data_IF_955299905219
#
_entry.id   IF_955299905219
#
_cell.length_a   1.000
_cell.length_b   1.000
_cell.length_c   1.000
_cell.angle_alpha   90.00
_cell.angle_beta   90.00
_cell.angle_gamma   90.00
#
_symmetry.space_group_name_H-M   'P 1'
#
loop_
_entity.id
_entity.type
_entity.pdbx_description
1 polymer ?
#
# COMPACT_ATOMS: atom_id res chain seq x y z
N UNK A 1 15.91 7.41 -27.98
CA UNK A 1 14.84 6.39 -26.76
C UNK A 1 14.95 6.99 -25.72
N UNK A 2 15.90 6.78 -24.84
CA UNK A 2 15.76 7.45 -23.70
C UNK A 2 15.40 8.82 -23.95
N UNK A 3 15.93 9.73 -24.38
CA UNK A 3 15.22 11.51 -24.00
C UNK A 3 13.75 11.46 -24.51
N UNK A 4 13.36 10.37 -25.27
CA UNK A 4 11.54 10.59 -25.42
C UNK A 4 10.89 9.77 -24.21
N UNK A 5 11.69 8.76 -23.69
CA UNK A 5 10.97 8.57 -22.29
C UNK A 5 11.37 9.51 -21.34
N UNK A 6 12.51 10.23 -21.25
CA UNK A 6 12.53 10.97 -20.32
C UNK A 6 11.69 12.56 -20.51
N UNK A 7 11.63 12.69 -21.55
CA UNK A 7 10.45 13.51 -21.91
C UNK A 7 8.75 13.03 -21.36
N UNK A 8 8.46 11.94 -21.64
CA UNK A 8 7.05 11.86 -20.97
C UNK A 8 7.17 11.15 -19.37
N UNK A 9 8.08 11.17 -19.03
CA UNK A 9 8.52 10.52 -17.16
C UNK A 9 8.43 11.69 -16.58
N UNK A 10 9.53 12.81 -16.93
CA UNK A 10 9.16 14.28 -16.37
C UNK A 10 8.18 15.36 -17.43
N UNK A 11 7.29 15.10 -17.54
CA UNK A 11 6.28 15.67 -18.18
C UNK A 11 5.24 16.44 -16.73
N UNK A 12 5.11 17.77 -16.89
CA UNK A 12 4.92 18.40 -15.66
C UNK A 12 3.03 18.53 -16.30
N UNK A 13 1.93 18.72 -15.16
CA UNK A 13 0.79 18.59 -15.06
C UNK A 13 0.12 19.69 -13.88
N UNK A 14 -0.85 19.88 -14.03
CA UNK A 14 -1.64 20.42 -12.66
C UNK A 14 -1.90 19.37 -11.80
N UNK A 15 -1.47 19.81 -10.35
CA UNK A 15 -1.50 19.19 -9.68
C UNK A 15 -3.14 18.32 -9.32
N UNK A 16 -3.03 17.76 -9.58
CA UNK A 16 -5.08 16.85 -9.16
C UNK A 16 -5.42 17.14 -7.86
N UNK A 17 -6.57 17.76 -8.12
CA UNK A 17 -6.70 18.48 -6.93
C UNK A 17 -8.11 17.49 -5.65
N UNK A 18 -8.24 17.66 -4.47
CA UNK A 18 -8.82 16.42 -4.09
C UNK A 18 -10.23 16.62 -4.33
N UNK A 19 -11.42 15.89 -4.74
CA UNK A 19 -12.78 15.67 -4.95
C UNK A 19 -12.90 16.04 -6.73
N UNK A 20 -11.39 16.47 -7.25
CA UNK A 20 -11.59 16.96 -8.72
C UNK A 20 -11.96 15.53 -9.75
N UNK A 21 -11.75 15.56 -11.16
CA UNK A 21 -12.60 15.00 -12.00
C UNK A 21 -11.54 13.39 -11.84
N UNK A 22 -10.07 13.80 -11.89
CA UNK A 22 -9.20 12.60 -11.87
C UNK A 22 -9.06 12.06 -10.53
N UNK A 23 -9.46 12.35 -9.71
CA UNK A 23 -9.46 12.33 -8.12
C UNK A 23 -10.68 11.31 -8.18
N UNK A 24 -11.74 11.61 -8.49
CA UNK A 24 -13.03 10.81 -8.52
C UNK A 24 -12.31 9.40 -9.64
N UNK A 25 -11.78 9.95 -10.78
CA UNK A 25 -11.81 8.42 -11.48
C UNK A 25 -10.86 7.84 -11.10
N UNK A 26 -9.25 7.66 -10.00
CA UNK A 26 -8.90 6.73 -9.51
C UNK A 26 -9.66 6.11 -8.46
N UNK A 27 -10.36 6.52 -7.75
CA UNK A 27 -11.18 5.73 -6.86
C UNK A 27 -12.62 5.13 -7.38
N UNK A 28 -12.60 5.27 -8.55
CA UNK A 28 -13.55 4.80 -9.47
C UNK A 28 -13.01 3.35 -9.70
N UNK A 29 -11.53 3.63 -10.32
CA UNK A 29 -10.94 2.29 -10.75
C UNK A 29 -10.37 1.84 -9.57
N UNK A 30 -9.73 2.56 -8.32
CA UNK A 30 -9.96 0.87 -7.43
C UNK A 30 -11.22 0.90 -7.03
N UNK A 31 -12.56 0.83 -6.75
CA UNK A 31 -13.48 -0.12 -6.91
C UNK A 31 -13.60 -1.04 -8.20
N UNK A 32 -13.37 -0.47 -9.01
CA UNK A 32 -13.87 -1.21 -10.17
C UNK A 32 -12.93 -2.24 -9.93
N UNK A 33 -11.65 -2.59 -9.82
CA UNK A 33 -10.06 -3.13 -9.25
C UNK A 33 -10.87 -4.81 -8.37
N UNK A 34 -11.72 -4.06 -7.61
CA UNK A 34 -11.94 -4.65 -6.66
C UNK A 34 -12.90 -5.57 -6.39
N UNK A 35 -13.97 -5.03 -7.74
CA UNK A 35 -14.96 -5.51 -8.44
C UNK A 35 -14.23 -7.00 -9.04
N UNK A 36 -13.63 -6.37 -9.80
CA UNK A 36 -12.42 -7.50 -10.58
C UNK A 36 -11.87 -8.57 -9.64
N UNK A 37 -11.27 -8.21 -8.76
CA UNK A 37 -10.66 -8.94 -8.06
C UNK A 37 -11.45 -10.42 -7.02
N UNK A 38 -12.90 -9.58 -7.09
CA UNK A 38 -13.78 -10.18 -6.42
C UNK A 38 -14.18 -11.44 -7.47
N UNK A 39 -14.47 -11.22 -8.53
CA UNK A 39 -15.18 -12.09 -9.16
C UNK A 39 -14.15 -12.83 -10.09
N UNK A 40 -13.13 -12.36 -10.37
CA UNK A 40 -11.92 -13.32 -10.96
C UNK A 40 -11.40 -14.20 -10.27
N UNK A 41 -11.55 -13.72 -8.44
CA UNK A 41 -10.63 -14.76 -7.52
C UNK A 41 -12.01 -15.15 -6.78
N UNK A 42 -13.09 -15.34 -7.17
CA UNK A 42 -14.25 -15.90 -6.74
C UNK A 42 -14.30 -16.73 -5.62
N UNK A 43 -13.48 -17.94 -5.44
CA UNK A 43 -13.29 -18.58 -4.01
C UNK A 43 -12.33 -17.69 -3.63
N UNK A 44 -12.97 -18.09 -2.01
CA UNK A 44 -11.98 -17.80 -1.00
C UNK A 44 -10.75 -18.68 -0.16
N UNK A 45 -10.53 -19.43 -1.38
CA UNK A 45 -9.41 -20.58 -1.20
C UNK A 45 -8.38 -20.01 -1.16
N UNK A 46 -6.85 -21.08 -1.18
CA UNK A 46 -5.82 -21.04 -0.84
C UNK A 46 -5.30 -20.42 -2.52
N UNK A 47 -5.63 -21.14 -3.41
CA UNK A 47 -4.90 -20.55 -4.99
C UNK A 47 -5.63 -19.27 -5.37
N UNK A 48 -6.59 -19.39 -4.75
CA UNK A 48 -7.42 -18.16 -5.47
C UNK A 48 -6.81 -16.74 -4.79
N UNK A 49 -6.33 -16.90 -3.42
CA UNK A 49 -6.05 -15.77 -2.55
C UNK A 49 -4.43 -15.35 -3.12
N UNK A 50 -3.37 -16.59 -3.00
CA UNK A 50 -2.65 -16.64 -3.91
C UNK A 50 -2.14 -15.94 -5.57
N UNK A 51 -3.17 -16.00 -6.41
CA UNK A 51 -3.29 -15.77 -7.38
C UNK A 51 -3.77 -14.28 -7.58
N UNK A 52 -4.33 -14.05 -6.63
CA UNK A 52 -4.24 -12.44 -6.13
C UNK A 52 -3.52 -11.70 -6.03
N UNK A 53 -2.90 -12.26 -4.61
CA UNK A 53 -1.36 -11.73 -4.18
C UNK A 53 -0.54 -11.53 -5.49
N UNK A 54 -0.45 -12.37 -6.13
CA UNK A 54 1.22 -12.20 -7.39
C UNK A 54 0.34 -11.60 -8.16
N UNK A 55 -1.05 -11.37 -9.06
CA UNK A 55 -1.37 -10.53 -9.60
C UNK A 55 -1.26 -9.22 -9.04
N UNK A 56 -1.47 -8.34 -7.75
CA UNK A 56 -0.66 -7.37 -7.73
C UNK A 56 0.32 -7.39 -7.40
N UNK A 57 0.91 -8.01 -7.30
CA UNK A 57 2.55 -8.35 -7.10
C UNK A 57 3.11 -7.28 -8.35
N UNK A 58 2.83 -8.42 -9.56
CA UNK A 58 3.50 -8.10 -10.51
C UNK A 58 3.25 -6.65 -11.13
N UNK A 59 1.84 -6.27 -11.00
CA UNK A 59 1.61 -5.28 -11.12
C UNK A 59 2.11 -3.93 -10.36
N UNK A 60 2.58 -3.68 -9.17
CA UNK A 60 2.87 -2.85 -8.80
C UNK A 60 4.58 -3.04 -8.57
N UNK A 61 5.18 -4.04 -9.05
CA UNK A 61 6.44 -4.47 -9.33
C UNK A 61 6.78 -3.78 -10.64
N UNK A 62 5.88 -4.02 -11.73
CA UNK A 62 6.08 -3.39 -13.24
C UNK A 62 5.87 -1.52 -12.86
N UNK A 63 5.13 -1.23 -12.13
CA UNK A 63 5.18 -0.15 -11.86
C UNK A 63 6.09 0.84 -11.01
N UNK A 64 6.71 -0.25 -10.14
CA UNK A 64 7.84 0.65 -9.96
C UNK A 64 9.33 0.44 -10.86
N UNK A 65 9.70 -0.33 -12.05
CA UNK A 65 10.03 -0.30 -13.01
C UNK A 65 9.82 0.43 -13.82
N UNK A 66 8.47 1.06 -14.24
CA UNK A 66 8.05 1.73 -15.52
C UNK A 66 8.51 3.34 -14.84
N UNK A 67 7.80 3.52 -13.58
CA UNK A 67 7.24 4.80 -13.28
C UNK A 67 8.47 5.52 -12.69
N UNK A 68 8.97 4.36 -11.96
CA UNK A 68 9.98 5.28 -10.91
C UNK A 68 11.39 4.63 -11.22
N UNK A 69 11.58 3.41 -11.30
CA UNK A 69 13.25 2.97 -11.79
C UNK A 69 13.63 3.78 -13.50
N UNK A 70 13.10 3.21 -14.51
CA UNK A 70 12.99 3.75 -15.56
C UNK A 70 13.35 5.36 -15.54
N UNK A 71 12.05 5.64 -15.11
CA UNK A 71 12.44 8.01 -14.93
C UNK A 71 13.69 7.79 -14.26
N UNK A 72 14.17 7.55 -13.60
CA UNK A 72 15.48 8.00 -12.95
C UNK A 72 16.91 7.60 -14.27
N UNK A 73 16.98 6.15 -14.55
CA UNK A 73 17.55 5.76 -15.70
C UNK A 73 17.49 6.84 -16.87
N UNK A 74 16.82 6.84 -17.33
CA UNK A 74 16.19 7.97 -18.52
C UNK A 74 17.11 9.11 -18.03
N UNK A 75 16.72 9.91 -17.03
CA UNK A 75 17.35 10.87 -16.63
C UNK A 75 18.74 10.46 -16.55
N UNK A 76 19.90 9.93 -15.85
CA UNK A 76 20.93 9.76 -16.02
C UNK A 76 22.11 9.33 -17.43
N UNK A 77 20.59 8.76 -18.15
CA UNK A 77 20.68 8.61 -19.40
C UNK A 77 21.00 9.73 -20.48
N UNK A 78 20.56 10.79 -19.99
CA UNK A 78 20.41 11.99 -20.89
C UNK A 78 21.02 12.89 -20.37
N UNK A 79 21.10 13.52 -19.14
CA UNK A 79 21.34 15.07 -18.76
C UNK A 79 23.21 14.28 -18.48
N UNK A 80 23.98 15.32 -18.99
CA UNK A 80 25.37 15.14 -18.66
C UNK A 80 25.81 15.09 -17.34
N UNK A 81 26.71 14.44 -16.59
CA UNK A 81 27.00 14.43 -15.43
C UNK A 81 25.65 13.87 -14.64
N UNK A 82 24.94 13.41 -14.73
CA UNK A 82 23.58 13.11 -13.89
C UNK A 82 24.42 11.91 -13.24
N UNK A 83 24.26 12.11 -12.04
CA UNK A 83 24.16 11.06 -11.10
C UNK A 83 22.95 9.95 -10.67
N UNK A 84 23.08 9.00 -10.52
CA UNK A 84 21.31 8.05 -9.85
C UNK A 84 21.16 8.63 -8.56
N UNK A 85 20.13 9.34 -8.36
CA UNK A 85 18.97 9.75 -7.39
C UNK A 85 18.59 8.62 -6.53
N UNK A 86 19.18 8.41 -5.26
CA UNK A 86 18.77 7.85 -4.24
C UNK A 86 17.34 7.97 -3.80
N UNK A 87 16.51 8.64 -3.82
CA UNK A 87 15.09 8.94 -3.42
C UNK A 87 14.11 8.23 -4.57
N UNK A 88 15.08 7.56 -5.67
CA UNK A 88 13.97 6.78 -7.03
C UNK A 88 13.87 5.14 -5.68
N UNK A 89 15.26 5.15 -5.18
CA UNK A 89 14.98 3.34 -4.51
C UNK A 89 13.49 3.11 -4.00
N UNK A 90 13.31 2.40 -4.07
CA UNK A 90 11.59 1.43 -3.51
C UNK A 90 11.86 1.46 -2.16
N UNK A 91 12.03 2.35 -0.90
CA UNK A 91 12.23 2.04 0.48
C UNK A 91 11.37 2.97 1.34
N UNK A 92 10.48 3.37 0.62
CA UNK A 92 9.17 4.37 1.16
C UNK A 92 8.07 3.33 1.32
N UNK A 93 7.48 3.51 2.51
CA UNK A 93 5.85 2.89 2.95
C UNK A 93 5.47 2.61 1.96
N UNK A 94 5.17 3.59 0.92
CA UNK A 94 4.30 2.80 -0.05
C UNK A 94 4.79 1.69 -0.95
N UNK A 95 6.23 1.62 -1.16
CA UNK A 95 6.73 0.09 -1.59
C UNK A 95 6.76 -0.75 -0.60
N UNK A 96 6.51 -0.56 0.48
CA UNK A 96 6.32 -1.87 1.66
C UNK A 96 5.84 -2.96 0.99
N UNK A 97 4.25 -3.03 -0.09
CA UNK A 97 3.92 -4.00 -0.27
C UNK A 97 5.14 -4.80 -1.50
N UNK A 98 5.74 -4.51 -2.04
CA UNK A 98 6.44 -4.75 -3.12
C UNK A 98 7.74 -5.59 -2.43
N UNK A 99 8.17 -4.96 -1.15
CA UNK A 99 8.83 -6.32 -0.67
C UNK A 99 8.02 -7.48 0.31
N UNK A 100 6.95 -7.07 1.06
CA UNK A 100 5.90 -8.14 1.87
C UNK A 100 5.63 -8.95 0.89
N UNK A 101 4.93 -8.95 -0.14
CA UNK A 101 4.50 -9.87 -0.75
C UNK A 101 4.72 -11.12 -1.58
N UNK A 102 6.32 -10.71 -2.17
CA UNK A 102 7.36 -11.99 -2.11
C UNK A 102 7.59 -13.09 -1.31
N UNK A 103 7.38 -12.54 0.07
CA UNK A 103 7.95 -13.68 1.35
C UNK A 103 6.38 -14.43 1.44
N UNK A 104 5.34 -14.00 0.97
CA UNK A 104 3.63 -14.68 1.12
C UNK A 104 3.77 -15.64 -0.25
N UNK A 105 4.12 -15.64 -1.40
CA UNK A 105 3.90 -16.76 -2.27
C UNK A 105 5.60 -17.56 -2.48
N UNK A 106 6.72 -16.73 -2.08
CA UNK A 106 7.75 -17.50 -2.45
C UNK A 106 7.56 -18.46 -1.21
N UNK A 107 7.09 -18.70 -0.05
CA UNK A 107 7.35 -19.62 0.97
C UNK A 107 5.72 -20.15 1.13
N UNK A 108 5.32 -21.69 0.72
CA UNK A 108 3.95 -22.33 0.06
C UNK A 108 3.91 -22.91 1.60
N UNK A 109 3.86 -22.06 2.77
CA UNK A 109 3.59 -22.92 3.86
C UNK A 109 2.50 -22.61 4.05
N UNK A 110 1.41 -23.23 4.80
CA UNK A 110 -0.20 -22.66 5.26
C UNK A 110 0.12 -21.69 6.46
N UNK A 111 1.22 -22.19 7.55
CA UNK A 111 0.93 -21.36 8.91
C UNK A 111 1.79 -20.25 8.61
N UNK A 112 2.43 -19.75 8.26
CA UNK A 112 3.15 -18.62 7.51
C UNK A 112 2.05 -17.63 6.79
N UNK A 113 1.46 -18.51 5.80
CA UNK A 113 0.12 -17.35 5.09
C UNK A 113 -0.65 -17.20 6.12
N UNK A 114 -1.03 -17.90 6.76
CA UNK A 114 -1.82 -17.45 7.96
C UNK A 114 -1.48 -15.95 8.33
N UNK A 115 -0.03 -16.06 8.83
CA UNK A 115 -0.13 -15.50 10.25
C UNK A 115 0.70 -13.96 9.10
N UNK A 116 0.99 -14.00 7.97
CA UNK A 116 1.11 -12.54 7.04
C UNK A 116 -0.04 -11.94 6.56
N UNK A 117 -1.66 -12.75 6.54
CA UNK A 117 -2.71 -12.42 5.67
C UNK A 117 -3.35 -11.04 6.67
N UNK A 118 -3.12 -10.81 7.33
CA UNK A 118 -3.91 -9.74 8.20
C UNK A 118 -2.86 -8.35 8.00
N UNK A 119 -1.20 -8.82 7.70
CA UNK A 119 -0.78 -7.48 7.25
C UNK A 119 -0.71 -7.41 6.60
N UNK A 120 -0.75 -8.05 5.41
CA UNK A 120 -1.31 -7.75 4.11
C UNK A 120 -2.67 -7.26 4.16
N UNK A 121 -3.51 -7.84 4.41
CA UNK A 121 -4.93 -7.17 4.14
C UNK A 121 -5.06 -5.58 4.76
N UNK A 122 -4.77 -6.02 5.89
CA UNK A 122 -5.34 -4.23 6.57
C UNK A 122 -4.08 -3.38 5.90
N UNK A 123 -2.87 -3.29 6.33
CA UNK A 123 -2.11 -2.48 5.93
C UNK A 123 -2.27 -2.04 4.22
N UNK A 124 -2.72 -3.11 3.09
CA UNK A 124 -3.19 -3.07 2.20
C UNK A 124 -4.37 -1.99 1.74
N UNK A 125 -5.16 -2.04 2.58
CA UNK A 125 -6.36 -1.11 2.83
C UNK A 125 -5.59 0.26 3.52
N UNK A 126 -5.12 0.12 4.40
CA UNK A 126 -4.84 1.54 4.93
C UNK A 126 -3.98 2.44 4.46
N UNK A 127 -2.70 1.48 3.72
CA UNK A 127 -1.53 2.25 2.67
C UNK A 127 -2.32 2.85 1.47
N UNK A 128 -3.26 2.07 0.89
CA UNK A 128 -3.96 2.54 -0.57
C UNK A 128 -5.29 3.07 -0.45
N UNK A 129 -5.72 3.29 0.72
CA UNK A 129 -6.87 4.17 0.89
C UNK A 129 -6.26 5.71 1.54
N UNK A 130 -5.50 5.34 2.28
CA UNK A 130 -5.12 6.99 2.35
C UNK A 130 -4.41 7.35 1.37
N UNK A 131 -3.79 7.00 0.61
CA UNK A 131 -3.10 7.93 -0.75
C UNK A 131 -4.20 8.34 -1.86
N UNK A 132 -5.50 7.29 -1.65
CA UNK A 132 -6.24 7.73 -2.52
C UNK A 132 -7.35 8.40 -1.81
N UNK A 133 -7.34 8.40 -0.83
CA UNK A 133 -8.37 9.50 0.23
C UNK A 133 -7.71 11.11 0.42
N UNK A 134 -6.22 11.10 0.23
CA UNK A 134 -5.29 12.22 0.38
C UNK A 134 -4.70 12.77 -0.30
N UNK A 135 -4.69 12.75 -1.90
CA UNK A 135 -4.34 12.94 -2.98
C UNK A 135 -2.98 13.85 -3.18
N UNK A 136 -3.77 15.41 -2.60
CA UNK A 136 -2.73 16.03 -2.62
C UNK A 136 -1.06 16.34 -1.54
N UNK A 137 -1.36 15.20 -0.82
CA UNK A 137 -0.24 15.38 -0.02
C UNK A 137 0.78 14.77 -0.70
N UNK A 138 -0.08 13.69 -1.80
CA UNK A 138 1.46 12.99 -2.60
C UNK A 138 1.57 13.05 -3.99
N UNK A 139 0.92 13.80 -4.18
CA UNK A 139 0.82 14.62 -6.17
C UNK A 139 1.81 15.55 -5.88
N UNK A 140 2.50 15.51 -7.00
CA UNK A 140 3.47 16.39 -7.51
C UNK A 140 3.12 17.04 -9.06
N UNK A 141 3.54 17.85 -9.65
CA UNK A 141 3.67 18.32 -10.77
C UNK A 141 3.83 17.20 -11.87
N UNK A 142 5.02 15.91 -11.18
CA UNK A 142 5.20 15.25 -12.21
C UNK A 142 3.91 14.28 -12.44
N UNK A 143 3.66 13.53 -13.94
CA UNK A 143 2.52 12.94 -14.43
C UNK A 143 2.89 11.45 -13.52
N UNK A 144 4.67 11.13 -14.22
CA UNK A 144 4.53 9.57 -13.97
C UNK A 144 5.14 9.74 -12.12
N UNK A 145 5.20 9.94 -11.80
CA UNK A 145 5.18 10.39 -10.26
C UNK A 145 4.19 10.49 -9.51
N UNK A 146 2.83 11.11 -10.07
CA UNK A 146 1.23 10.59 -9.47
C UNK A 146 1.01 9.44 -9.89
N UNK A 147 1.37 9.10 -11.49
CA UNK A 147 0.97 7.92 -11.61
C UNK A 147 1.67 6.58 -10.85
N UNK A 148 2.33 6.55 -10.75
CA UNK A 148 3.14 5.64 -9.36
C UNK A 148 2.60 5.49 -8.38
N UNK A 149 2.28 6.61 -7.84
CA UNK A 149 1.37 6.33 -6.36
C UNK A 149 -0.22 6.00 -6.36
N UNK A 150 -0.61 6.63 -7.71
CA UNK A 150 -2.02 6.18 -7.93
C UNK A 150 -2.02 4.73 -8.35
N UNK A 151 -1.30 4.01 -9.09
CA UNK A 151 -1.08 2.61 -9.52
C UNK A 151 -0.90 2.06 -8.00
N UNK A 152 -0.14 2.24 -7.31
CA UNK A 152 -0.05 1.74 -6.57
C UNK A 152 -0.64 1.70 -4.85
N UNK A 153 -1.14 2.51 -5.00
CA UNK A 153 -2.49 2.64 -4.54
C UNK A 153 -3.50 1.87 -4.40
N UNK A 154 -4.21 2.09 -5.84
CA UNK A 154 -5.47 1.74 -6.61
C UNK A 154 -5.13 -0.05 -6.48
N UNK A 155 -3.89 -0.93 -6.75
CA UNK A 155 -3.93 -2.02 -6.34
C UNK A 155 -3.79 -2.49 -5.10
N UNK A 156 -2.71 -1.51 -3.91
CA UNK A 156 -2.75 -2.21 -2.76
C UNK A 156 -4.25 -1.68 -1.89
N UNK A 157 -4.89 -0.95 -2.34
CA UNK A 157 -6.20 -0.96 -1.63
C UNK A 157 -7.23 -1.61 -2.61
N UNK A 158 -7.38 -2.52 -3.61
CA UNK A 158 -7.77 -3.53 -4.33
C UNK A 158 -7.77 -4.78 -3.89
N UNK A 159 -6.44 -5.08 -3.58
CA UNK A 159 -6.12 -6.44 -2.59
C UNK A 159 -6.58 -6.43 -1.38
N UNK A 160 -6.19 -5.18 -0.51
CA UNK A 160 -6.70 -5.14 0.92
C UNK A 160 -8.59 -5.45 1.32
N UNK A 161 -8.73 -4.59 0.44
CA UNK A 161 -10.34 -4.78 0.02
C UNK A 161 -10.87 -6.06 -0.62
N UNK A 162 -10.46 -6.84 -1.23
CA UNK A 162 -11.27 -8.28 -1.79
C UNK A 162 -10.61 -9.06 -0.45
N UNK A 163 -9.23 -8.99 -0.23
CA UNK A 163 -8.67 -9.91 1.54
C UNK A 163 -9.95 -9.82 2.79
N UNK A 164 -10.77 -8.56 2.57
CA UNK A 164 -11.60 -8.09 4.11
C UNK A 164 -13.23 -8.65 3.25
N UNK A 165 -13.16 -8.19 2.52
CA UNK A 165 -14.49 -8.14 1.41
C UNK A 165 -15.08 -9.99 0.72
N UNK A 166 -14.03 -10.45 1.11
CA UNK A 166 -14.02 -12.31 1.05
C UNK A 166 -14.09 -12.79 1.70
N UNK A 167 -13.49 -12.01 3.00
CA UNK A 167 -14.19 -12.29 4.56
C UNK A 167 -12.41 -13.86 4.77
N UNK A 168 -11.20 -13.02 4.30
CA UNK A 168 -10.23 -14.34 4.39
C UNK A 168 -10.00 -14.08 5.99
N UNK A 169 -9.93 -12.49 6.24
CA UNK A 169 -9.80 -12.21 7.92
C UNK A 169 -10.70 -11.86 8.71
N UNK A 170 -11.21 -12.84 9.55
CA UNK A 170 -12.02 -12.81 10.70
C UNK A 170 -12.44 -11.75 11.79
N UNK A 171 -12.43 -10.86 12.07
CA UNK A 171 -12.60 -9.82 12.87
C UNK A 171 -12.67 -10.44 14.33
N UNK A 172 -13.69 -11.68 14.51
CA UNK A 172 -13.56 -12.09 16.10
C UNK A 172 -12.52 -13.15 16.31
N UNK A 173 -11.25 -13.19 15.19
CA UNK A 173 -10.21 -13.97 16.23
C UNK A 173 -9.13 -13.19 16.40
N UNK A 174 -8.92 -12.81 17.85
CA UNK A 174 -7.75 -12.06 18.25
C UNK A 174 -6.48 -12.55 17.45
N UNK A 175 -5.96 -13.12 16.77
CA UNK A 175 -5.02 -13.94 16.22
C UNK A 175 -4.59 -12.76 14.99
N UNK A 176 -5.95 -12.50 14.57
CA UNK A 176 -5.77 -11.21 13.51
C UNK A 176 -5.00 -10.04 13.44
N UNK A 177 -5.38 -9.30 14.99
CA UNK A 177 -4.75 -8.11 15.30
C UNK A 177 -3.56 -8.50 15.29
N UNK A 178 -3.03 -9.68 16.81
CA UNK A 178 -2.08 -10.01 17.26
C UNK A 178 -0.97 -9.81 16.01
N UNK A 179 -1.00 -10.73 15.20
CA UNK A 179 -0.77 -10.92 14.06
C UNK A 179 -0.23 -9.92 12.99
N UNK A 180 -1.12 -8.97 12.73
CA UNK A 180 -0.91 -7.38 11.77
C UNK A 180 0.04 -7.08 12.99
N UNK A 181 -0.06 -6.63 14.19
CA UNK A 181 0.73 -5.77 15.35
C UNK A 181 2.16 -6.07 15.51
N UNK A 182 2.39 -7.73 15.51
CA UNK A 182 3.59 -7.96 15.32
C UNK A 182 4.17 -8.06 14.36
N UNK A 183 3.93 -7.91 12.81
CA UNK A 183 4.68 -7.69 11.90
C UNK A 183 4.71 -6.23 11.49
N UNK A 184 3.78 -5.59 11.66
CA UNK A 184 4.03 -4.03 11.78
C UNK A 184 5.22 -3.61 12.64
N UNK A 185 5.24 -4.32 14.04
CA UNK A 185 6.24 -4.06 14.79
C UNK A 185 7.36 -3.97 14.40
N UNK A 186 7.60 -5.19 14.01
CA UNK A 186 8.06 -5.78 13.13
C UNK A 186 9.50 -4.65 12.04
N UNK A 187 8.37 -4.54 11.22
CA UNK A 187 8.86 -3.79 10.00
C UNK A 187 8.99 -2.24 10.73
N UNK A 188 8.40 -1.88 11.84
CA UNK A 188 8.73 -0.82 11.79
C UNK A 188 11.01 -0.24 12.73
N UNK A 189 10.79 -1.94 13.61
CA UNK A 189 11.83 -1.78 14.12
C UNK A 189 13.00 -2.29 13.27
N UNK A 190 12.79 -2.85 12.28
CA UNK A 190 13.60 -3.12 11.23
C UNK A 190 13.67 -1.82 10.64
N UNK A 191 12.98 -0.92 9.93
CA UNK A 191 13.24 0.39 9.24
C UNK A 191 13.97 0.97 10.17
N UNK A 192 14.07 1.07 11.66
CA UNK A 192 14.71 2.14 12.36
C UNK A 192 15.73 1.50 12.71
N UNK A 193 16.35 0.15 12.31
CA UNK A 193 17.89 0.04 12.26
C UNK A 193 18.35 0.26 11.43
N UNK A 194 17.40 0.06 9.83
CA UNK A 194 18.02 0.65 8.58
C UNK A 194 18.28 1.58 8.75
N UNK A 195 17.40 2.31 9.17
CA UNK A 195 17.76 3.93 9.45
C UNK A 195 19.26 4.34 9.79
N UNK A 196 19.34 3.97 10.69
CA UNK A 196 20.42 3.98 11.81
C UNK A 196 21.73 3.66 11.31
N UNK A 197 21.66 2.70 10.52
CA UNK A 197 22.71 1.71 9.65
C UNK A 197 22.75 3.07 8.73
N UNK A 198 22.31 3.69 7.85
CA UNK A 198 22.33 4.58 7.08
C UNK A 198 22.97 5.91 6.92
N UNK A 199 22.46 6.43 8.36
CA UNK A 199 22.99 7.34 9.30
C UNK A 199 24.24 7.60 10.36
N UNK A 200 24.78 6.08 10.46
CA UNK A 200 26.28 5.99 10.87
C UNK A 200 27.22 5.69 9.81
N UNK A 201 26.71 5.52 8.77
CA UNK A 201 27.54 5.36 7.15
C UNK A 201 28.19 6.52 6.83
N UNK A 202 29.58 6.41 6.49
CA UNK A 202 30.38 7.97 5.93
C UNK A 202 29.38 8.28 4.58
N UNK A 203 28.81 7.53 4.02
CA UNK A 203 27.76 8.17 3.29
C UNK A 203 27.75 10.08 2.97
N UNK A 204 27.31 10.61 2.14
CA UNK A 204 27.02 11.54 2.02
C UNK A 204 25.83 12.03 2.50
N UNK A 205 25.47 13.28 3.00
CA UNK A 205 24.39 13.62 4.01
C UNK A 205 23.16 13.66 2.94
N UNK A 206 23.30 14.11 1.40
CA UNK A 206 22.38 13.85 0.49
C UNK A 206 21.64 12.00 0.52
N UNK A 207 22.82 11.68 0.76
CA UNK A 207 22.10 9.77 0.45
C UNK A 207 21.43 9.83 1.94
N UNK A 208 21.91 10.48 2.75
CA UNK A 208 21.01 9.74 4.66
C UNK A 208 20.10 10.68 4.41
N UNK A 209 19.38 11.87 3.92
CA UNK A 209 18.25 12.22 3.48
C UNK A 209 17.32 11.48 2.93
N UNK A 210 17.42 10.98 1.49
CA UNK A 210 17.32 9.92 0.46
C UNK A 210 16.88 8.79 1.05
N UNK A 211 17.80 8.42 1.35
CA UNK A 211 17.59 6.82 2.13
C UNK A 211 16.84 6.36 3.24
N UNK A 212 15.45 6.95 3.53
CA UNK A 212 14.68 6.90 4.68
C UNK A 212 13.19 5.81 4.29
N UNK A 213 13.35 4.61 4.97
CA UNK A 213 12.96 3.38 5.65
C UNK A 213 11.34 3.71 5.83
N UNK A 214 11.37 4.52 6.29
CA UNK A 214 9.98 4.82 7.17
C UNK A 214 10.25 5.84 7.79
N UNK A 215 10.02 7.11 7.91
CA UNK A 215 10.27 8.70 8.57
C UNK A 215 9.53 8.53 9.87
N UNK A 216 10.28 7.65 10.77
CA UNK A 216 10.26 7.49 12.42
C UNK A 216 11.63 7.37 12.87
N UNK A 217 12.63 8.15 11.90
CA UNK A 217 13.73 8.81 12.75
C UNK A 217 13.79 9.89 13.37
N UNK A 218 14.30 9.66 14.73
CA UNK A 218 14.32 10.75 15.39
C UNK A 218 15.31 12.40 15.12
N UNK A 219 15.70 12.38 13.58
CA UNK A 219 16.74 12.85 13.03
C UNK A 219 16.44 13.23 12.04
N UNK A 220 14.75 12.74 11.56
CA UNK A 220 14.29 13.83 10.14
C UNK A 220 13.55 14.44 11.10
N UNK A 221 13.19 15.86 10.29
CA UNK A 221 12.44 16.74 10.14
C UNK A 221 10.98 16.12 10.28
N UNK A 222 9.91 16.75 11.20
CA UNK A 222 8.76 16.01 10.93
C UNK A 222 7.94 16.47 9.79
N UNK A 223 7.52 15.63 8.65
CA UNK A 223 7.16 16.25 7.70
C UNK A 223 6.20 17.08 7.86
N UNK A 224 6.19 18.27 6.46
CA UNK A 224 5.50 19.20 6.76
C UNK A 224 3.83 18.90 7.32
N UNK A 225 2.97 17.77 6.72
CA UNK A 225 1.73 17.36 7.03
C UNK A 225 1.63 16.66 8.27
N UNK A 226 2.27 16.61 9.15
CA UNK A 226 2.07 16.30 10.63
C UNK A 226 2.21 17.52 11.08
N UNK A 227 2.63 18.48 10.83
CA UNK A 227 2.99 20.31 11.52
C UNK A 227 1.67 20.31 11.62
N UNK A 228 0.66 20.32 10.69
CA UNK A 228 -0.73 20.94 10.73
C UNK A 228 -1.70 19.53 11.62
N UNK A 229 -1.03 18.33 11.98
CA UNK A 229 -1.80 17.80 12.99
C UNK A 229 -1.26 17.82 14.29
N UNK A 230 -0.17 18.23 14.30
CA UNK A 230 0.81 18.65 15.44
C UNK A 230 -0.27 20.22 16.01
N UNK A 231 -0.25 21.36 15.46
CA UNK A 231 -0.93 22.43 15.52
C UNK A 231 -2.27 22.00 15.98
N UNK A 232 -3.09 21.09 15.42
CA UNK A 232 -4.27 20.44 15.92
C UNK A 232 -4.45 20.25 17.57
N UNK A 233 -3.06 19.97 17.79
CA UNK A 233 -3.22 19.54 19.73
C UNK A 233 -1.91 20.55 20.14
N UNK A 234 -1.79 21.60 20.78
CA UNK A 234 -1.13 22.49 20.70
C UNK A 234 -0.28 21.99 22.29
N UNK A 235 -0.78 21.03 22.89
CA UNK A 235 0.37 19.74 23.45
C UNK A 235 1.32 19.07 23.05
N UNK A 236 1.62 19.03 21.96
CA UNK A 236 2.82 18.36 21.28
C UNK A 236 3.40 19.72 19.90
N UNK A 237 3.19 21.01 20.55
CA UNK A 237 3.76 21.60 19.61
C UNK A 237 5.36 21.54 19.26
N UNK A 238 6.06 21.11 20.40
CA UNK A 238 7.49 20.88 20.69
C UNK A 238 8.25 19.41 20.65
N UNK A 239 8.07 18.91 19.12
CA UNK A 239 8.78 17.39 19.06
C UNK A 239 9.63 17.36 19.67
N UNK A 240 10.71 18.29 19.85
CA UNK A 240 11.98 17.84 20.23
C UNK A 240 12.07 17.17 21.90
N UNK A 241 10.69 17.59 22.90
CA UNK A 241 10.74 17.80 24.46
C UNK A 241 9.59 16.61 24.41
N UNK A 242 8.53 16.63 23.65
CA UNK A 242 7.49 15.18 23.67
C UNK A 242 7.56 13.98 22.82
N UNK A 243 9.24 13.68 22.68
CA UNK A 243 9.27 12.87 21.02
C UNK A 243 8.53 11.58 21.72
N UNK A 244 8.95 11.08 22.98
CA UNK A 244 8.56 9.67 23.49
C UNK A 244 7.07 9.45 22.85
N UNK A 245 6.21 10.64 23.20
CA UNK A 245 4.79 10.80 23.26
C UNK A 245 4.20 11.01 21.73
N UNK A 246 5.19 11.69 21.02
CA UNK A 246 4.90 11.54 19.63
C UNK A 246 5.05 10.01 18.92
N UNK A 247 6.44 9.69 19.51
CA UNK A 247 6.65 8.29 18.66
C UNK A 247 5.61 7.29 18.76
N UNK A 248 5.02 6.96 20.34
CA UNK A 248 4.35 6.76 21.18
C UNK A 248 2.86 6.74 19.99
N UNK A 249 2.38 7.78 20.11
CA UNK A 249 0.84 8.34 19.74
C UNK A 249 1.47 8.14 17.69
N UNK A 250 2.20 7.94 17.20
CA UNK A 250 2.47 7.85 15.66
C UNK A 250 2.29 6.53 15.51
N UNK A 251 3.10 5.68 15.98
CA UNK A 251 3.09 4.08 16.10
C UNK A 251 1.57 3.56 16.44
N UNK A 252 0.97 3.71 17.84
CA UNK A 252 -0.05 3.32 18.42
C UNK A 252 -1.01 3.84 16.85
N UNK A 253 -0.81 5.05 16.53
CA UNK A 253 -1.61 5.55 15.56
C UNK A 253 -2.09 5.14 14.40
N UNK A 254 -1.04 4.59 13.89
CA UNK A 254 -0.55 3.71 12.58
C UNK A 254 -1.36 1.95 12.63
N UNK A 255 -0.88 1.70 13.85
CA UNK A 255 -1.25 0.28 14.07
C UNK A 255 -2.98 0.08 14.10
N UNK A 256 -3.46 1.38 15.60
CA UNK A 256 -4.68 1.24 15.97
C UNK A 256 -5.56 2.00 14.64
N UNK A 257 -5.40 2.95 13.53
CA UNK A 257 -6.10 3.11 13.13
C UNK A 257 -6.23 2.82 11.85
N UNK A 258 -5.13 1.47 11.60
CA UNK A 258 -5.21 0.84 10.73
C UNK A 258 -6.39 -0.62 10.76
N UNK A 259 -6.49 -1.55 12.05
CA UNK A 259 -7.42 -1.87 12.42
C UNK A 259 -8.70 -1.28 12.34
N UNK A 260 -8.88 -0.10 12.69
CA UNK A 260 -10.11 0.46 12.78
C UNK A 260 -10.77 0.52 11.60
N UNK A 261 -9.80 0.91 10.40
CA UNK A 261 -10.58 1.07 8.76
C UNK A 261 -10.61 -0.11 8.48
N UNK A 262 -9.92 -1.01 8.69
CA UNK A 262 -10.11 -2.08 8.20
C UNK A 262 -11.59 -3.08 9.10
N UNK A 263 -11.90 -2.45 10.18
CA UNK A 263 -13.42 -3.09 10.72
C UNK A 263 -14.39 -2.38 10.16
N UNK A 264 -14.49 -0.75 9.97
CA UNK A 264 -15.64 -0.21 9.57
C UNK A 264 -15.62 -0.95 7.85
N UNK A 265 -14.63 -1.42 6.64
CA UNK A 265 -14.97 -1.99 5.56
C UNK A 265 -15.56 -3.28 6.35
N UNK A 266 -15.19 -3.66 6.86
CA UNK A 266 -15.70 -5.30 6.85
C UNK A 266 -17.36 -4.99 6.96
N UNK A 267 -17.37 -4.30 8.41
CA UNK A 267 -19.08 -4.59 9.09
C UNK A 267 -19.89 -3.56 7.67
N UNK A 268 -19.76 -2.87 7.05
CA UNK A 268 -20.11 -2.27 6.08
C UNK A 268 -20.12 -2.57 4.86
N UNK A 269 -19.11 -3.68 4.46
CA UNK A 269 -19.44 -3.96 3.48
C UNK A 269 -19.09 -5.70 2.92
N UNK A 270 -19.04 -6.17 3.69
CA UNK A 270 -18.99 -7.47 3.74
C UNK A 270 -20.25 -8.34 4.09
N UNK A 271 -21.39 -7.95 4.66
CA UNK A 271 -22.79 -8.54 4.05
C UNK A 271 -23.14 -8.99 2.79
N UNK A 272 -23.35 -7.19 1.78
CA UNK A 272 -23.45 -6.94 0.70
C UNK A 272 -22.55 -8.31 -0.30
N UNK A 273 -21.42 -8.30 -0.57
CA UNK A 273 -20.27 -9.20 -0.95
C UNK A 273 -20.61 -10.92 -0.86
N UNK A 274 -20.73 -10.71 0.66
CA UNK A 274 -21.38 -12.15 0.98
C UNK A 274 -22.75 -13.08 0.57
N UNK A 275 -23.73 -12.25 0.27
CA UNK A 275 -24.74 -12.19 -0.60
C UNK A 275 -24.44 -12.56 -1.43
N UNK A 276 -23.84 -11.50 -2.39
CA UNK A 276 -23.52 -11.85 -3.41
C UNK A 276 -22.88 -13.24 -3.69
N UNK A 277 -21.74 -13.76 -3.34
CA UNK A 277 -21.28 -14.96 -2.83
C UNK A 277 -22.57 -16.60 -2.89
N UNK A 278 -23.21 -16.25 -1.54
CA UNK A 278 -24.48 -17.12 -1.45
C UNK A 278 -25.54 -17.19 -2.95
N UNK A 279 -25.66 -16.08 -3.13
CA UNK A 279 -26.48 -15.87 -4.93
C UNK A 279 -25.92 -16.94 -6.00
N UNK A 280 -24.60 -16.59 -6.23
CA UNK A 280 -23.83 -17.33 -7.27
C UNK A 280 -23.80 -18.58 -7.29
N UNK A 281 -23.55 -19.07 -5.54
CA UNK A 281 -23.15 -20.30 -5.28
C UNK A 281 -24.49 -21.09 -5.48
N UNK A 282 -25.91 -21.29 -5.11
CA UNK A 282 -26.78 -21.47 -5.13
C UNK A 282 -27.36 -21.49 -6.63
N UNK A 283 -27.24 -20.67 -7.66
CA UNK A 283 -27.23 -21.12 -8.87
C UNK A 283 -26.24 -21.59 -9.46
N UNK A 284 -24.74 -22.06 -9.32
CA UNK A 284 -24.50 -23.00 -9.70
C UNK A 284 -24.72 -24.50 -9.58
N UNK A 285 -25.38 -24.67 -8.33
CA UNK A 285 -25.46 -25.90 -7.46
C UNK A 285 -27.09 -26.28 -8.29
N UNK A 286 -27.98 -24.85 -8.67
CA UNK A 286 -29.18 -25.26 -9.06
C UNK A 286 -28.39 -25.60 -10.98
N UNK A 287 -27.73 -25.05 -12.05
CA UNK A 287 -27.57 -25.56 -13.00
C UNK A 287 -27.00 -27.07 -12.91
N UNK A 288 -25.83 -27.17 -12.20
CA UNK A 288 -25.60 -28.87 -12.55
C UNK A 288 -26.24 -29.78 -12.02
N UNK A 289 -27.15 -29.27 -11.33
CA UNK A 289 -28.49 -30.34 -10.90
C UNK A 289 -29.54 -30.78 -12.08
N UNK A 290 -29.88 -29.60 -12.67
CA UNK A 290 -30.65 -29.85 -13.78
C UNK A 290 -29.59 -30.35 -15.11
N UNK A 291 -28.01 -30.10 -15.37
CA UNK A 291 -27.61 -30.69 -16.25
C UNK A 291 -27.79 -32.46 -16.14
N UNK A 292 -27.17 -32.85 -14.79
CA UNK A 292 -27.54 -34.41 -14.42
C UNK A 292 -28.80 -35.10 -14.84
N UNK A 293 -30.06 -34.04 -14.32
CA UNK A 293 -31.30 -34.61 -15.27
C UNK A 293 -31.64 -34.98 -16.35
N UNK A 294 -30.73 -33.89 -17.02
CA UNK A 294 -30.65 -33.77 -18.25
C UNK A 294 -30.01 -35.15 -19.13
N UNK A 295 -29.19 -35.76 -18.74
CA UNK A 295 -27.97 -36.51 -19.01
C UNK A 295 -28.89 -38.34 -18.78
#
# INVERSE_FOLDING_TARGET
MWTKLNGFLNHTHEIPAIGGMQHILYICTAITLVLFMIFAFNRANRKSIRGAIIFTWVFIFLNEIIFNQFAEISRVQTTEGAAYNTKYLPVQISSLLLWILPFYFCIPNKKWEKFMLPTIGISSVTIGGTILAYPAFVFTEYLANNAYFIIQAVFSFSLGMYIILKGILDPRKWETYLWHMLFISGIIIISIILNEIVYHSNASENIKENLNFMYISHRTEVFPYFADLIKLNSSIADVKTNLIIFVFLFVFGIMFVSILIYLVFFFMFRPFVKEIDDRIFENKIASEKRRTIAS
#
